data_IF_047681385231
#
_entry.id   IF_047681385231
#
_cell.length_a   1.000
_cell.length_b   1.000
_cell.length_c   1.000
_cell.angle_alpha   90.00
_cell.angle_beta   90.00
_cell.angle_gamma   90.00
#
_symmetry.space_group_name_H-M   'P 1'
#
loop_
_entity.id
_entity.type
_entity.pdbx_description
1 polymer ?
#
# COMPACT_ATOMS: atom_id res chain seq x y z
N UNK A 1 -91.91 -60.36 36.50
CA UNK A 1 -91.82 -59.90 38.19
C UNK A 1 -90.60 -59.80 39.25
N UNK A 2 -90.23 -58.56 39.48
CA UNK A 2 -89.02 -58.32 40.80
C UNK A 2 -88.09 -58.08 40.34
N UNK A 3 -87.52 -56.86 40.45
CA UNK A 3 -86.09 -56.32 40.41
C UNK A 3 -86.27 -56.94 42.58
N UNK A 4 -84.98 -56.52 42.80
CA UNK A 4 -83.79 -56.11 42.36
C UNK A 4 -82.41 -56.50 42.84
N UNK A 5 -81.58 -55.70 41.93
CA UNK A 5 -80.07 -55.24 42.71
C UNK A 5 -79.26 -55.18 43.62
N UNK A 6 -78.01 -55.87 43.84
CA UNK A 6 -77.27 -55.28 44.48
C UNK A 6 -75.65 -54.48 44.30
N UNK A 7 -75.47 -53.60 44.96
CA UNK A 7 -74.01 -52.88 44.96
C UNK A 7 -73.11 -53.04 45.89
N UNK A 8 -71.78 -52.04 45.57
CA UNK A 8 -71.13 -51.32 44.91
C UNK A 8 -70.17 -51.38 44.45
N UNK A 9 -69.72 -50.66 43.68
CA UNK A 9 -68.57 -50.03 43.24
C UNK A 9 -67.43 -49.86 43.90
N UNK A 10 -65.81 -50.12 43.63
CA UNK A 10 -65.14 -48.91 43.54
C UNK A 10 -63.49 -49.59 42.74
N UNK A 11 -63.31 -48.69 41.55
CA UNK A 11 -62.01 -48.13 41.22
C UNK A 11 -60.61 -48.35 41.37
N UNK A 12 -59.81 -48.34 40.53
CA UNK A 12 -59.63 -47.53 39.47
C UNK A 12 -58.38 -47.33 38.80
N UNK A 13 -58.50 -47.22 37.56
CA UNK A 13 -57.01 -46.56 36.90
C UNK A 13 -56.44 -47.58 35.58
N UNK A 14 -56.46 -47.24 34.69
CA UNK A 14 -55.95 -47.11 33.30
C UNK A 14 -54.11 -46.99 32.74
N UNK A 15 -54.05 -47.60 31.53
CA UNK A 15 -52.58 -47.45 31.09
C UNK A 15 -51.29 -48.51 30.66
N UNK A 16 -50.81 -49.08 29.60
CA UNK A 16 -51.46 -48.78 28.30
C UNK A 16 -50.86 -49.99 27.02
N UNK A 17 -50.73 -49.65 25.97
CA UNK A 17 -50.02 -50.81 25.00
C UNK A 17 -48.66 -50.53 24.37
N UNK A 18 -48.09 -51.80 24.06
CA UNK A 18 -47.59 -51.58 22.73
C UNK A 18 -45.72 -50.91 22.42
N UNK A 19 -45.18 -51.54 21.78
CA UNK A 19 -44.42 -51.72 20.55
C UNK A 19 -43.46 -52.73 20.16
N UNK A 20 -43.23 -53.08 18.62
CA UNK A 20 -42.01 -53.62 18.68
C UNK A 20 -40.84 -52.94 18.45
N UNK A 21 -39.54 -53.85 18.51
CA UNK A 21 -38.37 -52.96 18.03
C UNK A 21 -37.82 -54.33 17.36
N UNK A 22 -37.24 -53.90 16.02
CA UNK A 22 -36.41 -55.00 14.97
C UNK A 22 -34.85 -54.64 15.41
N UNK A 23 -33.91 -55.73 15.49
CA UNK A 23 -32.50 -55.89 15.72
C UNK A 23 -31.92 -55.46 14.56
N UNK A 24 -31.28 -54.35 15.04
CA UNK A 24 -30.11 -53.48 14.05
C UNK A 24 -28.83 -53.85 14.26
N UNK A 25 -28.05 -53.85 13.20
CA UNK A 25 -26.68 -54.71 13.13
C UNK A 25 -25.99 -53.38 12.94
N UNK A 26 -25.28 -52.73 13.40
CA UNK A 26 -24.05 -51.34 13.19
C UNK A 26 -22.95 -52.14 12.59
N UNK A 27 -22.38 -51.75 11.77
CA UNK A 27 -21.21 -51.67 11.47
C UNK A 27 -19.91 -51.56 12.30
N UNK A 28 -18.95 -51.87 12.31
CA UNK A 28 -17.61 -51.50 13.03
C UNK A 28 -16.94 -50.31 13.10
N UNK A 29 -17.18 -49.21 14.23
CA UNK A 29 -16.47 -48.11 14.30
C UNK A 29 -15.26 -48.01 13.51
N UNK A 30 -14.66 -47.80 12.35
CA UNK A 30 -13.12 -47.01 12.08
C UNK A 30 -12.99 -45.95 12.68
N UNK A 31 -12.21 -46.03 13.68
CA UNK A 31 -11.80 -44.74 14.23
C UNK A 31 -10.60 -44.40 13.44
N UNK A 32 -10.59 -42.95 12.62
CA UNK A 32 -10.04 -42.40 11.48
C UNK A 32 -9.01 -41.74 12.44
N UNK A 33 -7.55 -41.89 12.63
CA UNK A 33 -6.86 -41.13 13.31
C UNK A 33 -6.99 -39.50 13.48
N UNK A 34 -7.27 -38.86 14.76
CA UNK A 34 -7.41 -37.26 14.69
C UNK A 34 -6.17 -36.86 13.56
N UNK A 35 -6.34 -35.98 12.65
CA UNK A 35 -5.43 -34.74 11.95
C UNK A 35 -4.70 -34.07 13.02
N UNK A 36 -3.19 -34.45 12.71
CA UNK A 36 -2.11 -34.05 13.37
C UNK A 36 -1.46 -32.55 12.52
N UNK A 37 -0.82 -32.25 13.48
CA UNK A 37 -0.21 -30.75 12.38
C UNK A 37 0.24 -31.14 11.13
N UNK A 38 1.20 -32.06 10.77
CA UNK A 38 1.53 -32.40 9.28
C UNK A 38 0.41 -32.87 8.55
N UNK A 39 -0.47 -33.24 8.86
CA UNK A 39 -1.67 -33.93 7.71
C UNK A 39 -2.68 -32.49 7.51
N UNK A 40 -1.92 -31.58 8.48
CA UNK A 40 -2.71 -29.73 7.58
C UNK A 40 -1.87 -29.04 7.13
N UNK A 41 -0.68 -29.29 8.09
CA UNK A 41 0.75 -28.37 6.97
C UNK A 41 0.75 -28.91 5.54
N UNK A 42 0.36 -27.64 4.85
CA UNK A 42 1.01 -27.95 3.37
C UNK A 42 2.26 -26.97 3.45
N UNK A 43 3.13 -28.04 2.11
CA UNK A 43 4.30 -27.31 1.85
C UNK A 43 4.06 -25.80 1.47
N UNK A 44 3.50 -24.89 2.03
CA UNK A 44 4.41 -23.05 1.93
C UNK A 44 5.36 -23.13 1.21
N UNK A 45 5.76 -23.52 -0.36
CA UNK A 45 6.89 -23.11 -0.77
C UNK A 45 6.69 -21.58 -0.57
N UNK A 46 8.03 -21.02 0.19
CA UNK A 46 8.05 -19.51 0.67
C UNK A 46 8.86 -19.26 -0.75
N UNK A 47 8.04 -18.43 -2.02
CA UNK A 47 8.40 -18.31 -2.98
C UNK A 47 9.39 -16.84 -2.38
N UNK A 48 10.62 -17.21 -2.02
CA UNK A 48 11.60 -16.35 -2.21
C UNK A 48 11.55 -15.09 -3.38
N UNK A 49 10.77 -14.34 -3.57
CA UNK A 49 10.50 -13.39 -4.63
C UNK A 49 11.97 -12.86 -5.27
N UNK A 50 12.97 -12.68 -5.28
CA UNK A 50 13.96 -11.81 -5.31
C UNK A 50 13.03 -10.17 -5.76
N UNK A 51 13.34 -9.62 -4.82
CA UNK A 51 12.97 -8.18 -4.42
C UNK A 51 13.70 -7.34 -5.38
N UNK A 52 13.08 -7.01 -6.61
CA UNK A 52 13.65 -5.92 -7.65
C UNK A 52 13.83 -4.60 -7.28
N UNK A 53 15.16 -4.10 -7.41
CA UNK A 53 15.50 -3.19 -6.43
C UNK A 53 14.97 -1.70 -7.63
N UNK A 54 14.32 -0.32 -7.47
CA UNK A 54 14.16 0.19 -8.41
C UNK A 54 12.63 0.32 -8.27
N UNK A 55 12.32 1.61 -8.77
CA UNK A 55 10.58 1.67 -9.45
C UNK A 55 9.83 0.78 -9.87
N UNK A 56 8.66 0.07 -10.00
CA UNK A 56 7.93 -0.78 -10.54
C UNK A 56 6.90 -0.34 -10.86
N UNK A 57 6.36 -0.63 -12.12
CA UNK A 57 5.11 -0.43 -12.27
C UNK A 57 4.23 -1.44 -12.11
N UNK A 58 2.61 -1.26 -12.13
CA UNK A 58 1.60 -1.52 -11.44
C UNK A 58 1.19 -2.17 -12.92
N UNK A 59 1.33 -2.38 -13.73
CA UNK A 59 0.66 -3.04 -15.15
C UNK A 59 -0.79 -3.42 -15.03
N UNK A 60 -1.34 -2.52 -14.12
CA UNK A 60 -2.40 -2.81 -14.16
C UNK A 60 -3.18 -2.07 -15.55
N UNK A 61 -4.57 -2.35 -16.64
CA UNK A 61 -4.59 -1.96 -17.76
C UNK A 61 -5.12 -0.59 -17.89
N UNK A 62 -6.04 -0.21 -16.66
CA UNK A 62 -6.52 1.04 -16.57
C UNK A 62 -6.32 2.42 -15.38
N UNK A 63 -4.80 2.05 -15.12
CA UNK A 63 -3.45 2.80 -14.63
C UNK A 63 -3.69 3.84 -15.10
N UNK A 64 -4.21 5.12 -15.06
CA UNK A 64 -3.97 6.62 -14.96
C UNK A 64 -2.56 7.21 -14.62
N UNK A 65 -1.98 6.59 -13.64
CA UNK A 65 -0.63 6.69 -13.18
C UNK A 65 0.75 6.10 -13.70
N UNK A 66 0.43 4.72 -14.00
CA UNK A 66 1.74 4.06 -14.89
C UNK A 66 1.54 4.42 -16.36
N UNK A 67 1.23 5.38 -16.89
CA UNK A 67 1.73 5.79 -18.27
C UNK A 67 2.49 7.49 -18.18
N UNK A 68 2.89 7.71 -16.91
CA UNK A 68 3.34 8.72 -16.40
C UNK A 68 4.95 8.09 -16.35
N UNK A 69 5.32 7.12 -16.59
CA UNK A 69 7.04 6.90 -15.91
C UNK A 69 7.08 5.33 -16.99
N UNK A 70 8.38 4.73 -16.85
CA UNK A 70 8.37 3.65 -16.76
C UNK A 70 9.28 2.45 -15.44
N UNK A 71 9.35 1.41 -15.78
CA UNK A 71 10.53 1.08 -14.45
C UNK A 71 11.79 1.20 -15.09
N UNK A 72 12.67 1.35 -13.68
CA UNK A 72 13.57 2.21 -13.61
C UNK A 72 14.39 1.53 -12.35
N UNK A 73 15.64 0.98 -12.03
CA UNK A 73 16.45 0.71 -11.30
C UNK A 73 17.43 2.37 -10.63
N UNK A 74 17.23 3.48 -11.81
CA UNK A 74 17.90 4.65 -11.09
C UNK A 74 17.29 5.85 -11.70
N UNK A 75 17.69 6.98 -11.58
CA UNK A 75 16.85 8.69 -11.32
C UNK A 75 18.20 9.30 -12.15
N UNK A 76 18.27 10.04 -12.91
CA UNK A 76 18.88 11.01 -13.33
C UNK A 76 19.69 12.37 -12.81
N UNK A 77 20.12 12.90 -12.34
CA UNK A 77 20.17 14.23 -12.37
C UNK A 77 20.37 15.31 -13.54
N UNK A 78 19.38 15.91 -13.52
CA UNK A 78 19.68 17.01 -15.19
C UNK A 78 20.79 17.98 -15.03
N UNK A 79 21.92 17.94 -14.52
CA UNK A 79 22.92 18.87 -14.10
C UNK A 79 23.89 18.35 -14.81
N UNK A 80 24.60 17.27 -14.43
CA UNK A 80 25.57 16.11 -14.51
C UNK A 80 25.35 14.93 -15.25
N UNK A 81 24.44 15.11 -15.46
CA UNK A 81 23.51 13.14 -16.24
C UNK A 81 24.18 12.06 -15.08
N UNK A 82 24.29 11.73 -14.05
CA UNK A 82 24.84 11.21 -13.01
C UNK A 82 23.36 10.45 -12.62
N UNK A 83 23.92 8.82 -12.51
CA UNK A 83 22.67 8.45 -11.78
C UNK A 83 22.71 7.54 -11.10
N UNK A 84 21.98 8.17 -9.84
CA UNK A 84 21.45 7.71 -8.66
C UNK A 84 20.77 6.62 -8.53
N UNK A 85 21.07 5.44 -7.96
CA UNK A 85 20.07 3.70 -8.15
C UNK A 85 19.70 4.45 -7.03
N UNK A 86 18.55 3.38 -6.54
CA UNK A 86 17.12 3.42 -6.00
C UNK A 86 17.45 1.65 -5.66
N UNK A 87 18.31 2.08 -4.15
CA UNK A 87 18.65 0.83 -3.12
C UNK A 87 17.56 -0.03 -2.91
N UNK A 88 15.74 0.63 -3.30
CA UNK A 88 14.37 -0.44 -2.55
C UNK A 88 13.59 -0.80 -3.64
N UNK A 89 13.03 -1.55 -3.50
CA UNK A 89 11.88 -2.46 -4.27
C UNK A 89 10.41 -1.10 -4.20
N UNK A 90 10.77 -0.13 -4.90
CA UNK A 90 9.43 1.14 -4.82
C UNK A 90 8.35 0.83 -6.12
N UNK A 91 7.44 1.12 -5.86
CA UNK A 91 5.94 1.16 -7.14
C UNK A 91 5.40 2.10 -6.64
N UNK A 92 4.18 2.40 -7.35
CA UNK A 92 2.74 3.46 -6.96
C UNK A 92 1.72 2.96 -5.53
N UNK A 93 2.36 2.09 -5.00
CA UNK A 93 1.68 1.90 -3.33
C UNK A 93 3.01 2.36 -2.47
N UNK A 94 3.74 2.44 -3.11
CA UNK A 94 4.62 2.99 -2.13
C UNK A 94 4.60 4.16 -1.07
N UNK A 95 4.48 4.38 0.15
CA UNK A 95 4.22 5.21 1.24
C UNK A 95 5.40 5.99 1.99
N UNK A 96 5.40 6.66 2.22
CA UNK A 96 6.57 7.40 3.26
C UNK A 96 7.99 7.52 2.68
N UNK A 97 8.35 8.14 1.20
CA UNK A 97 8.63 8.41 0.46
C UNK A 97 9.27 9.67 -0.12
N UNK A 98 10.41 9.82 -0.70
CA UNK A 98 10.86 11.01 -1.82
C UNK A 98 10.76 10.41 -2.94
N UNK A 99 10.29 11.38 -4.19
CA UNK A 99 9.55 11.11 -5.23
C UNK A 99 10.27 12.29 -6.23
N UNK A 100 10.47 12.06 -7.64
CA UNK A 100 11.06 12.92 -8.57
C UNK A 100 9.45 13.12 -9.23
N UNK A 101 9.69 14.29 -9.70
CA UNK A 101 8.35 14.97 -11.05
C UNK A 101 9.59 15.64 -12.26
N UNK A 102 9.80 15.08 -13.01
CA UNK A 102 10.55 15.30 -14.40
C UNK A 102 9.68 15.78 -15.16
N UNK A 103 9.86 17.17 -15.83
CA UNK A 103 9.28 17.86 -17.09
C UNK A 103 10.06 16.76 -18.32
N UNK A 104 9.99 16.04 -19.11
CA UNK A 104 10.29 15.42 -20.11
C UNK A 104 10.86 16.17 -21.55
N UNK A 105 10.18 17.45 -21.48
CA UNK A 105 10.32 18.45 -22.57
C UNK A 105 11.75 19.62 -21.60
N UNK A 106 11.80 19.92 -20.92
CA UNK A 106 12.64 20.65 -20.13
C UNK A 106 13.77 19.68 -19.32
N UNK A 107 13.41 19.07 -19.04
CA UNK A 107 14.48 18.30 -17.80
C UNK A 107 14.67 19.01 -16.46
N UNK A 108 13.55 19.90 -16.12
CA UNK A 108 13.75 20.46 -14.78
C UNK A 108 12.67 19.33 -13.47
N UNK A 109 13.27 19.15 -12.11
CA UNK A 109 13.01 18.11 -11.91
C UNK A 109 12.36 19.07 -10.46
N UNK A 110 11.02 18.32 -10.01
CA UNK A 110 10.38 18.70 -8.33
C UNK A 110 10.79 17.34 -7.53
N UNK A 111 11.70 17.82 -6.41
CA UNK A 111 11.77 16.86 -5.55
C UNK A 111 10.40 17.18 -4.29
N UNK A 112 9.91 16.14 -4.19
CA UNK A 112 8.58 15.56 -2.76
C UNK A 112 8.75 14.96 -1.77
N UNK A 113 8.37 14.98 -0.77
CA UNK A 113 8.33 14.13 0.22
C UNK A 113 6.68 13.45 0.20
N UNK A 114 6.69 12.06 1.01
CA UNK A 114 5.04 11.53 0.73
C UNK A 114 5.08 10.81 1.88
N UNK A 115 4.08 11.00 3.17
CA UNK A 115 3.47 9.87 3.62
C UNK A 115 2.68 9.39 3.08
N UNK A 116 1.69 9.66 2.34
CA UNK A 116 0.60 9.04 1.70
C UNK A 116 1.18 7.69 0.47
N UNK A 117 0.35 7.04 -0.44
CA UNK A 117 1.01 6.43 -1.25
C UNK A 117 1.03 7.21 -2.46
N UNK A 118 2.07 7.06 -3.38
CA UNK A 118 2.52 7.91 -4.36
C UNK A 118 1.14 7.64 -5.40
N UNK A 119 0.69 6.94 -5.75
CA UNK A 119 -0.13 6.85 -6.65
C UNK A 119 -1.40 8.19 -6.37
N UNK A 120 -1.59 8.73 -4.52
CA UNK A 120 -2.58 9.52 -3.82
C UNK A 120 -2.02 10.37 -4.35
N UNK A 121 -0.63 10.66 -4.21
CA UNK A 121 -0.14 12.12 -4.29
C UNK A 121 0.41 12.31 -5.47
N UNK A 122 0.22 11.51 -6.58
CA UNK A 122 0.34 11.67 -7.89
C UNK A 122 -1.18 12.10 -8.66
N UNK A 123 -2.08 11.46 -8.41
CA UNK A 123 -3.48 12.18 -8.19
C UNK A 123 -3.65 13.09 -8.12
N UNK A 124 -2.89 14.26 -6.89
CA UNK A 124 -3.33 15.65 -6.38
C UNK A 124 -2.58 15.91 -7.13
N UNK A 125 -1.80 15.80 -7.69
CA UNK A 125 -0.61 16.76 -8.89
C UNK A 125 -1.63 16.80 -9.98
N UNK A 126 -2.47 15.43 -10.45
CA UNK A 126 -2.71 15.58 -11.53
C UNK A 126 -4.03 16.72 -11.33
N UNK A 127 -4.77 16.71 -10.36
CA UNK A 127 -5.67 17.53 -9.96
C UNK A 127 -5.61 18.73 -10.02
N UNK A 128 -4.46 19.07 -9.56
CA UNK A 128 -3.75 20.41 -9.21
C UNK A 128 -3.55 20.68 -10.89
N UNK A 129 -3.02 20.59 -11.58
CA UNK A 129 -2.68 20.52 -13.03
C UNK A 129 -3.75 20.97 -13.51
N UNK A 130 -5.08 19.69 -14.11
CA UNK A 130 -6.18 19.76 -14.36
C UNK A 130 -6.85 21.47 -14.24
N UNK A 131 -6.98 21.41 -13.01
CA UNK A 131 -7.70 22.34 -12.31
C UNK A 131 -6.62 23.92 -12.00
N UNK A 132 -6.18 24.16 -13.21
CA UNK A 132 -5.61 25.48 -13.04
C UNK A 132 -5.00 25.66 -11.12
N UNK A 133 -4.57 25.54 -10.43
CA UNK A 133 -4.30 25.66 -9.27
C UNK A 133 -2.99 25.72 -9.05
N UNK A 134 -2.96 26.53 -7.75
CA UNK A 134 -1.88 27.57 -8.06
C UNK A 134 -0.84 26.90 -7.06
N UNK A 135 0.06 26.10 -7.23
CA UNK A 135 1.34 24.84 -6.90
C UNK A 135 2.69 24.82 -8.50
N UNK A 136 3.52 24.70 -7.11
CA UNK A 136 4.71 24.81 -8.39
C UNK A 136 4.79 24.26 -9.85
N UNK A 137 4.13 22.91 -9.34
CA UNK A 137 4.27 21.56 -10.59
C UNK A 137 2.92 22.28 -11.31
N UNK A 138 1.79 22.70 -11.08
CA UNK A 138 0.54 22.80 -11.80
C UNK A 138 1.40 24.20 -12.76
N UNK A 139 1.66 25.13 -12.11
CA UNK A 139 2.37 25.83 -12.59
C UNK A 139 3.22 25.78 -13.75
N UNK A 140 4.30 25.36 -13.38
CA UNK A 140 4.88 24.70 -14.78
C UNK A 140 4.06 23.88 -15.92
N UNK A 141 3.75 23.20 -15.65
CA UNK A 141 2.31 22.21 -16.70
C UNK A 141 1.37 22.66 -17.32
N UNK A 142 1.17 24.06 -16.73
CA UNK A 142 0.27 25.00 -17.20
C UNK A 142 0.67 26.24 -18.32
N UNK A 143 2.16 26.55 -17.86
CA UNK A 143 3.07 27.66 -18.33
C UNK A 143 3.81 27.35 -19.94
N UNK A 144 3.29 27.92 -20.73
CA UNK A 144 3.87 28.09 -22.31
C UNK A 144 3.42 26.40 -23.28
N UNK A 145 4.17 25.70 -23.93
CA UNK A 145 4.19 24.60 -24.14
C UNK A 145 4.57 23.49 -23.53
N UNK A 146 3.96 23.26 -22.39
CA UNK A 146 3.73 22.56 -21.62
C UNK A 146 2.69 21.66 -21.30
N UNK A 147 2.31 20.80 -20.39
CA UNK A 147 1.00 19.78 -20.64
C UNK A 147 1.45 18.63 -19.36
N UNK A 148 0.52 17.91 -18.54
CA UNK A 148 0.20 16.62 -18.16
C UNK A 148 0.93 15.42 -18.47
N UNK A 149 1.08 15.46 -20.64
CA UNK A 149 1.50 13.67 -20.77
C UNK A 149 3.14 14.42 -20.78
N UNK A 150 3.48 15.97 -20.60
CA UNK A 150 4.91 15.80 -20.23
C UNK A 150 6.07 15.52 -19.16
N UNK A 151 4.70 15.11 -18.00
CA UNK A 151 5.06 14.71 -16.65
C UNK A 151 5.90 12.78 -16.66
N UNK A 152 6.68 12.94 -15.94
CA UNK A 152 7.77 11.76 -15.56
C UNK A 152 7.91 12.14 -14.36
N UNK A 153 6.98 10.79 -13.05
CA UNK A 153 7.17 10.86 -11.98
C UNK A 153 7.70 9.47 -11.36
N UNK A 154 8.54 9.53 -10.76
CA UNK A 154 9.56 7.75 -10.34
C UNK A 154 10.02 8.50 -8.57
N UNK A 155 9.82 7.45 -7.46
CA UNK A 155 10.14 7.08 -6.54
C UNK A 155 11.47 6.85 -6.34
N UNK A 156 12.05 7.30 -5.48
CA UNK A 156 13.91 7.68 -5.27
C UNK A 156 14.36 6.87 -4.14
N UNK A 157 13.58 7.17 -3.05
CA UNK A 157 13.80 6.71 -1.44
C UNK A 157 12.80 6.71 -0.51
N UNK A 158 12.99 5.71 0.65
CA UNK A 158 11.95 5.72 1.55
C UNK A 158 12.23 6.55 2.83
N UNK A 159 11.63 7.18 3.46
CA UNK A 159 11.76 7.73 4.84
C UNK A 159 11.58 6.45 6.04
N UNK A 160 11.83 6.55 6.65
CA UNK A 160 11.36 6.18 8.22
C UNK A 160 10.31 6.55 8.98
N UNK A 161 9.34 6.05 9.80
CA UNK A 161 8.65 6.71 10.46
C UNK A 161 8.91 6.90 11.96
N UNK A 162 10.00 6.75 12.45
CA UNK A 162 10.87 7.31 13.43
C UNK A 162 11.15 8.60 13.63
N UNK A 163 11.83 9.07 12.41
CA UNK A 163 12.75 10.12 12.32
C UNK A 163 12.57 11.66 11.43
N UNK A 164 11.71 12.04 12.38
CA UNK A 164 11.35 13.10 11.70
C UNK A 164 13.03 13.91 11.21
N UNK A 165 13.53 14.08 11.84
CA UNK A 165 15.18 14.80 11.63
C UNK A 165 15.98 14.11 10.13
N UNK A 166 15.12 12.57 10.14
CA UNK A 166 16.36 12.21 8.81
C UNK A 166 15.15 12.39 7.70
N UNK A 167 13.96 12.25 7.85
CA UNK A 167 12.58 13.21 6.75
C UNK A 167 13.82 14.56 6.28
N UNK A 168 13.92 15.65 6.95
CA UNK A 168 14.68 16.82 6.96
C UNK A 168 15.63 16.85 6.13
N UNK A 169 16.51 16.39 6.94
CA UNK A 169 17.84 15.60 5.79
C UNK A 169 18.08 14.84 4.40
N UNK A 170 17.65 14.28 4.34
CA UNK A 170 16.67 13.57 3.12
C UNK A 170 16.00 14.60 1.95
N UNK A 171 15.65 15.39 2.19
CA UNK A 171 14.66 16.61 1.49
C UNK A 171 15.77 17.20 1.27
N UNK A 172 16.51 17.65 1.91
CA UNK A 172 17.28 18.87 1.84
C UNK A 172 18.62 17.86 0.95
N UNK A 173 18.96 16.71 1.34
CA UNK A 173 20.05 16.33 0.10
C UNK A 173 19.86 15.69 -1.17
N UNK A 174 18.48 15.42 -1.65
CA UNK A 174 17.89 15.35 -2.63
C UNK A 174 17.66 16.51 -3.57
N UNK A 175 17.21 17.83 -2.77
CA UNK A 175 16.87 19.01 -3.48
C UNK A 175 18.71 19.66 -4.07
N UNK A 176 19.03 19.14 -3.15
CA UNK A 176 20.74 19.65 -3.02
C UNK A 176 21.38 18.88 -4.37
N UNK A 177 21.12 17.69 -4.46
CA UNK A 177 21.97 16.48 -5.14
C UNK A 177 21.68 16.78 -6.53
N UNK A 178 20.27 17.23 -6.53
CA UNK A 178 19.68 17.50 -8.13
C UNK A 178 19.52 18.66 -8.52
N UNK A 179 19.43 19.78 -7.68
CA UNK A 179 19.85 21.09 -7.98
C UNK A 179 18.61 21.92 -8.27
N UNK A 180 17.40 20.90 -7.60
CA UNK A 180 16.14 21.31 -7.73
C UNK A 180 15.32 22.35 -7.86
N UNK A 181 15.98 23.62 -6.87
CA UNK A 181 15.98 24.95 -7.06
C UNK A 181 15.37 26.01 -8.10
N UNK A 182 14.66 26.93 -8.46
CA UNK A 182 14.04 27.52 -9.39
C UNK A 182 15.32 27.54 -10.37
N UNK A 183 16.50 28.17 -10.37
CA UNK A 183 17.13 28.43 -11.61
C UNK A 183 17.65 26.99 -12.50
N UNK A 184 17.49 25.51 -12.17
CA UNK A 184 17.59 24.45 -12.84
C UNK A 184 16.57 23.53 -12.47
N UNK A 185 15.26 23.47 -11.15
CA UNK A 185 14.44 23.14 -11.20
C UNK A 185 13.06 23.76 -10.85
N UNK A 186 12.30 22.83 -10.08
CA UNK A 186 10.98 23.21 -10.10
C UNK A 186 10.28 23.51 -8.37
N UNK A 187 11.42 23.32 -7.24
CA UNK A 187 11.58 23.97 -6.19
C UNK A 187 11.99 25.43 -6.01
N UNK A 188 10.81 26.11 -4.87
CA UNK A 188 11.57 27.32 -4.50
C UNK A 188 12.25 27.24 -3.25
N UNK A 189 12.68 28.32 -2.55
CA UNK A 189 13.23 28.13 -1.88
C UNK A 189 12.35 28.44 -0.39
N UNK A 190 10.76 28.52 -0.79
CA UNK A 190 10.37 28.92 0.56
C UNK A 190 9.62 27.57 1.27
N UNK A 191 10.19 26.31 0.79
CA UNK A 191 9.86 24.43 0.85
C UNK A 191 10.72 24.29 1.83
N UNK A 192 12.34 25.58 2.10
CA UNK A 192 13.09 24.87 3.25
C UNK A 192 13.32 25.83 4.12
N UNK A 193 12.00 26.67 5.16
CA UNK A 193 11.70 26.82 5.99
C UNK A 193 12.33 26.63 7.22
N UNK A 194 13.51 25.92 7.64
CA UNK A 194 13.81 25.94 8.79
C UNK A 194 15.52 26.87 9.05
N UNK A 195 15.66 27.36 10.07
CA UNK A 195 16.17 28.40 10.36
C UNK A 195 18.23 27.59 10.48
N UNK A 196 19.19 27.82 9.54
CA UNK A 196 20.36 27.29 9.79
C UNK A 196 20.96 27.43 11.18
N UNK A 197 20.63 27.58 11.77
CA UNK A 197 21.10 28.13 12.94
C UNK A 197 21.20 27.10 14.33
N UNK A 198 21.59 25.95 13.55
CA UNK A 198 22.49 24.68 14.49
C UNK A 198 23.72 23.70 13.93
N UNK A 199 24.17 24.32 13.34
CA UNK A 199 25.50 23.49 13.15
C UNK A 199 26.92 24.65 13.33
N UNK A 200 27.22 25.32 14.32
CA UNK A 200 28.28 25.74 14.37
C UNK A 200 29.08 24.56 16.16
N UNK A 201 29.80 23.53 15.69
CA UNK A 201 30.80 23.47 16.81
C UNK A 201 30.58 23.03 18.25
N UNK A 202 30.40 21.48 17.87
CA UNK A 202 31.47 20.69 19.19
C UNK A 202 32.44 20.13 18.17
N UNK A 203 33.69 20.82 18.50
CA UNK A 203 34.55 20.06 18.58
C UNK A 203 35.95 20.34 19.63
N UNK A 204 35.86 19.58 20.93
CA UNK A 204 37.29 19.98 21.83
C UNK A 204 38.05 18.67 20.84
#
# INVERSE_FOLDING_TARGET
MGNPAMLIILDSIILTVSHFVYAKSYPPDIFRRPRNLRDTLIHSKTIVRATTLGFQLCNAARCKTCRHTMTTSYVKSPTNNAANNIPYSLSFISHSIIYLITCIKCNKQYVGQTSQTLRARFTHHRFTITNDRDTYVARHFNLGDHTIDHVNITATDRLSTSDTINRLNKDTHWIYTLKAFELQGLNVKEQTTIPITTIRTSQG
#
